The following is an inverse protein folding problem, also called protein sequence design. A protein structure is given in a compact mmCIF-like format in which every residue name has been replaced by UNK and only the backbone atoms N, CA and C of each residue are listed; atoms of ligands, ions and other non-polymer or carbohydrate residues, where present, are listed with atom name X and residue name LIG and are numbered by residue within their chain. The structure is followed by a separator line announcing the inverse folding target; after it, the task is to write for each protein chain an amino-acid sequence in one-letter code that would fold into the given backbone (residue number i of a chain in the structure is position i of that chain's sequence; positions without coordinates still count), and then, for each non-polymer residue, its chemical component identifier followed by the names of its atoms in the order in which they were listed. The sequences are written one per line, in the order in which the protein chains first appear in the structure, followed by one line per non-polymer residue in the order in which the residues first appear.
data_IF_866114168790
#
_entry.id   IF_866114168790
#
_cell.length_a   1.000
_cell.length_b   1.000
_cell.length_c   1.000
_cell.angle_alpha   90.00
_cell.angle_beta   90.00
_cell.angle_gamma   90.00
#
_symmetry.space_group_name_H-M   'P 1'
#
loop_
_entity.id
_entity.type
_entity.pdbx_description
1 polymer ?
#
# COMPACT_ATOMS: atom_id res chain seq x y z
N UNK A 1 -3.32 -6.21 -7.19
CA UNK A 1 -3.43 -7.21 -5.73
C UNK A 1 -2.29 -7.62 -5.34
N UNK A 2 -0.59 -8.04 -5.93
CA UNK A 2 0.21 -8.47 -5.81
C UNK A 2 1.14 -7.46 -4.37
N UNK A 3 0.74 -6.14 -4.42
CA UNK A 3 1.44 -5.50 -3.46
C UNK A 3 0.61 -5.55 -2.36
N UNK A 4 -0.61 -5.59 -2.23
CA UNK A 4 -1.58 -5.34 -1.14
C UNK A 4 -1.36 -6.86 -0.50
N UNK A 5 -1.33 -7.75 -1.02
CA UNK A 5 -1.15 -9.12 -0.78
C UNK A 5 0.45 -9.63 -0.03
N UNK A 6 1.56 -8.96 -0.47
CA UNK A 6 2.85 -8.92 0.01
C UNK A 6 2.90 -8.02 1.50
N UNK A 7 2.26 -7.08 0.93
CA UNK A 7 2.02 -6.04 2.32
C UNK A 7 1.40 -6.48 3.45
N UNK A 8 0.25 -7.12 3.49
CA UNK A 8 -1.00 -8.47 4.31
C UNK A 8 -0.30 -9.06 4.89
N UNK A 9 0.70 -10.04 3.57
CA UNK A 9 1.65 -11.03 4.42
C UNK A 9 2.52 -10.73 5.04
N UNK A 10 3.82 -10.22 4.73
CA UNK A 10 4.92 -10.15 4.66
C UNK A 10 5.11 -8.77 5.83
N UNK A 11 4.36 -7.75 5.36
CA UNK A 11 4.85 -6.29 6.67
C UNK A 11 3.76 -6.26 7.72
N UNK A 12 2.92 -6.68 7.54
CA UNK A 12 1.63 -6.91 8.51
C UNK A 12 1.58 -8.06 9.61
N UNK A 13 2.29 -9.15 8.96
CA UNK A 13 2.83 -10.38 9.30
C UNK A 13 1.16 -11.17 9.62
N UNK A 14 0.01 -10.63 8.92
CA UNK A 14 -1.40 -11.46 9.09
C UNK A 14 -1.58 -12.83 8.22
N UNK A 15 -2.57 -13.16 8.29
CA UNK A 15 -3.02 -14.61 7.73
C UNK A 15 -3.31 -14.45 6.37
N UNK A 16 -2.79 -14.75 5.10
CA UNK A 16 -3.78 -14.12 3.98
C UNK A 16 -4.86 -14.46 3.22
N UNK A 17 -5.36 -15.40 4.01
CA UNK A 17 -6.98 -15.95 4.35
C UNK A 17 -7.74 -14.39 4.21
N UNK A 18 -7.81 -13.57 5.57
CA UNK A 18 -8.50 -12.70 5.62
C UNK A 18 -8.00 -11.88 4.02
N UNK A 19 -6.74 -11.46 4.00
CA UNK A 19 -6.99 -10.58 2.82
C UNK A 19 -7.78 -11.34 1.55
N UNK A 20 -8.04 -12.56 1.37
CA UNK A 20 -8.50 -13.77 0.14
C UNK A 20 -10.09 -13.12 0.77
N UNK A 21 -10.40 -13.08 1.81
CA UNK A 21 -12.20 -13.13 2.25
C UNK A 21 -12.56 -12.18 1.75
N UNK A 22 -11.23 -10.67 2.33
CA UNK A 22 -12.24 -9.58 1.65
C UNK A 22 -12.15 -9.44 0.46
N UNK A 23 -10.74 -10.15 -0.68
CA UNK A 23 -11.25 -9.66 -1.99
C UNK A 23 -12.37 -10.45 -2.24
N UNK A 24 -12.91 -11.59 -1.85
CA UNK A 24 -14.21 -12.43 -2.50
C UNK A 24 -15.24 -11.56 -2.13
N UNK A 25 -15.42 -10.91 -0.99
CA UNK A 25 -16.26 -9.77 -0.73
C UNK A 25 -16.38 -8.54 -1.46
N UNK A 26 -15.77 -7.98 -2.42
CA UNK A 26 -15.15 -6.62 -2.81
C UNK A 26 -15.04 -6.61 -4.26
N UNK A 27 -14.05 -7.96 -4.78
CA UNK A 27 -13.95 -7.95 -6.23
C UNK A 27 -15.13 -8.33 -7.04
N UNK A 28 -15.68 -7.73 -8.30
CA UNK A 28 -16.37 -7.62 -9.54
C UNK A 28 -16.01 -8.76 -10.25
N UNK A 29 -14.92 -9.23 -10.91
CA UNK A 29 -14.42 -9.97 -11.42
C UNK A 29 -13.90 -11.58 -10.10
N UNK A 30 -14.49 -11.29 -9.50
CA UNK A 30 -14.49 -12.91 -8.43
C UNK A 30 -14.38 -14.21 -8.91
N UNK A 31 -13.24 -14.82 -8.70
CA UNK A 31 -13.04 -16.28 -9.29
C UNK A 31 -12.39 -16.98 -7.84
N UNK A 32 -13.14 -18.16 -7.68
CA UNK A 32 -12.72 -18.34 -6.37
C UNK A 32 -10.80 -19.14 -6.44
N UNK A 33 -10.77 -19.66 -7.23
CA UNK A 33 -9.55 -20.65 -7.84
C UNK A 33 -8.40 -19.57 -7.57
N UNK A 34 -8.95 -18.66 -8.60
CA UNK A 34 -8.01 -17.31 -9.28
C UNK A 34 -7.39 -16.85 -7.58
N UNK A 35 -8.27 -16.18 -7.11
CA UNK A 35 -8.56 -15.43 -5.61
C UNK A 35 -7.32 -16.16 -4.78
N UNK A 36 -8.03 -17.28 -4.47
CA UNK A 36 -7.29 -18.37 -3.28
C UNK A 36 -5.77 -19.04 -3.66
N UNK A 37 -5.76 -19.13 -4.63
CA UNK A 37 -4.37 -19.73 -5.51
C UNK A 37 -3.43 -18.33 -5.87
N UNK A 38 -4.00 -17.04 -6.06
CA UNK A 38 -3.36 -15.91 -6.32
C UNK A 38 -2.56 -15.37 -4.51
N UNK A 39 -3.73 -16.01 -3.67
CA UNK A 39 -2.94 -15.31 -2.02
C UNK A 39 -2.35 -16.69 -0.97
N UNK A 40 -2.19 -17.69 -1.45
CA UNK A 40 -1.54 -18.60 -0.71
C UNK A 40 0.18 -18.71 -1.37
N UNK A 41 -0.38 -18.43 -2.84
CA UNK A 41 0.96 -17.55 -3.56
C UNK A 41 1.67 -16.77 -3.18
N UNK A 42 1.17 -16.05 -3.28
CA UNK A 42 1.41 -14.18 -2.38
C UNK A 42 2.24 -14.83 -1.50
N UNK A 43 1.85 -15.65 -0.31
CA UNK A 43 1.90 -16.15 1.21
C UNK A 43 3.26 -16.68 0.69
N UNK A 44 3.76 -17.32 -0.27
CA UNK A 44 5.22 -18.21 -0.49
C UNK A 44 4.82 -19.77 -0.20
N UNK A 45 3.78 -20.06 0.48
CA UNK A 45 3.15 -21.02 0.75
C UNK A 45 3.07 -22.25 -0.62
N UNK A 46 3.28 -22.06 -2.01
CA UNK A 46 3.02 -22.90 -2.80
C UNK A 46 4.74 -23.35 -3.00
N UNK A 47 5.58 -22.84 -2.14
CA UNK A 47 7.40 -23.02 -2.62
C UNK A 47 7.57 -22.67 -3.75
N UNK A 48 7.29 -21.53 -4.70
CA UNK A 48 7.65 -20.59 -5.37
C UNK A 48 8.32 -18.94 -4.90
N UNK A 49 8.59 -18.24 -5.54
CA UNK A 49 9.64 -17.22 -5.29
C UNK A 49 8.37 -16.28 -4.34
N UNK A 50 9.29 -15.77 -3.70
CA UNK A 50 8.54 -14.56 -2.24
C UNK A 50 8.81 -13.69 -2.93
N UNK A 51 7.78 -12.80 -2.93
CA UNK A 51 8.22 -11.50 -3.81
C UNK A 51 7.49 -10.13 -2.55
N UNK A 52 8.47 -9.63 -2.37
CA UNK A 52 8.67 -9.21 -1.16
C UNK A 52 8.44 -7.43 -2.10
N UNK A 53 7.67 -6.47 -1.99
CA UNK A 53 7.21 -5.22 -2.97
C UNK A 53 7.66 -3.81 -2.03
N UNK A 54 8.82 -3.36 -2.69
CA UNK A 54 8.85 -1.82 -2.09
C UNK A 54 7.94 -0.86 -2.44
N UNK A 55 6.96 -0.53 -1.78
CA UNK A 55 5.52 -0.30 -2.26
C UNK A 55 5.68 1.41 -2.79
N UNK A 56 7.17 2.39 -1.97
CA UNK A 56 7.70 3.37 -2.18
C UNK A 56 8.00 3.76 -4.01
N UNK A 57 8.86 2.47 -3.96
CA UNK A 57 9.32 2.22 -5.38
C UNK A 57 8.71 2.09 -6.62
N UNK A 58 7.77 1.35 -6.34
CA UNK A 58 7.08 1.00 -7.53
C UNK A 58 5.96 2.11 -7.35
N UNK A 59 5.61 3.30 -6.44
CA UNK A 59 4.15 4.34 -6.69
C UNK A 59 5.41 5.03 -7.82
N UNK A 60 6.91 5.42 -7.69
CA UNK A 60 7.44 6.30 -7.89
C UNK A 60 7.93 5.67 -9.65
N UNK A 61 8.10 4.71 -9.80
CA UNK A 61 8.21 3.78 -11.06
C UNK A 61 7.12 4.08 -11.88
N UNK A 62 5.51 3.51 -11.28
CA UNK A 62 4.57 3.50 -12.34
C UNK A 62 3.74 4.91 -12.14
N UNK A 63 3.89 5.92 -11.32
CA UNK A 63 3.14 6.85 -10.75
C UNK A 63 3.82 8.02 -10.52
N UNK A 64 4.42 8.38 -11.23
CA UNK A 64 6.24 9.63 -11.10
C UNK A 64 5.32 11.21 -10.69
N UNK A 65 4.38 11.49 -11.01
CA UNK A 65 2.95 12.25 -10.43
C UNK A 65 1.77 12.15 -9.49
N UNK A 66 2.15 11.09 -8.82
CA UNK A 66 0.93 10.83 -7.75
C UNK A 66 -0.34 10.94 -8.30
N UNK A 67 -0.80 10.89 -9.58
CA UNK A 67 -2.04 10.85 -9.84
C UNK A 67 -3.13 10.03 -9.75
N UNK A 68 -2.40 8.87 -9.29
CA UNK A 68 -3.45 7.84 -8.83
C UNK A 68 -3.54 8.31 -7.20
N UNK A 69 -2.12 8.47 -7.09
CA UNK A 69 -2.98 9.19 -5.02
C UNK A 69 -3.41 9.93 -4.61
N UNK A 70 -3.59 10.92 -5.44
CA UNK A 70 -4.29 11.96 -5.26
C UNK A 70 -6.14 12.13 -5.72
N UNK A 71 -6.03 10.52 -7.00
CA UNK A 71 -7.55 10.04 -7.09
C UNK A 71 -7.96 10.16 -5.83
N UNK A 72 -7.36 8.80 -5.00
CA UNK A 72 -8.04 8.10 -3.96
C UNK A 72 -7.68 8.31 -2.79
N UNK A 73 -6.90 9.46 -2.81
CA UNK A 73 -6.70 9.95 -1.39
C UNK A 73 -6.79 11.59 -1.84
N UNK A 74 -7.77 12.23 -1.47
CA UNK A 74 -8.19 13.72 -1.77
C UNK A 74 -7.59 14.64 -0.73
N UNK A 75 -6.94 13.83 0.23
CA UNK A 75 -6.70 15.10 1.12
C UNK A 75 -5.25 14.98 1.14
N UNK A 76 -4.66 14.30 0.48
CA UNK A 76 -3.30 14.84 -0.04
C UNK A 76 -3.00 15.56 -1.53
N UNK A 77 -4.32 15.76 -2.10
CA UNK A 77 -4.20 16.38 -3.72
C UNK A 77 -3.44 17.21 -4.17
N UNK A 78 -3.42 18.14 -2.62
CA UNK A 78 -2.60 19.25 -2.82
C UNK A 78 -0.94 18.94 -2.64
N UNK A 79 -0.80 17.95 -1.88
CA UNK A 79 0.78 18.22 -1.58
C UNK A 79 1.80 17.31 -3.07
N UNK A 80 2.75 17.80 -3.01
CA UNK A 80 3.53 18.15 -4.21
C UNK A 80 4.16 16.34 -4.84
N UNK A 81 4.32 15.79 -5.68
CA UNK A 81 4.90 14.24 -5.99
C UNK A 81 5.74 14.06 -5.08
N UNK A 82 7.06 14.74 -4.67
CA UNK A 82 7.97 14.12 -4.40
C UNK A 82 7.61 13.74 -2.87
N UNK A 83 6.61 14.35 -2.27
CA UNK A 83 6.57 14.48 -1.03
C UNK A 83 5.49 13.46 -0.21
N UNK A 84 4.45 13.31 -1.87
CA UNK A 84 3.16 12.52 -1.90
C UNK A 84 3.69 10.81 -1.25
N UNK A 85 4.77 10.33 -1.66
CA UNK A 85 5.00 8.99 -1.43
C UNK A 85 5.39 8.93 -0.12
N UNK A 86 5.59 9.57 0.64
CA UNK A 86 6.25 10.06 2.77
C UNK A 86 5.71 10.82 2.95
N UNK A 87 4.02 10.74 3.50
CA UNK A 87 3.37 11.99 3.27
C UNK A 87 3.59 12.06 5.36
N UNK A 88 4.00 11.02 5.93
CA UNK A 88 4.47 11.35 7.26
C UNK A 88 5.38 11.92 7.42
N UNK A 89 6.54 12.48 6.57
CA UNK A 89 7.60 12.71 6.73
C UNK A 89 7.33 14.44 6.43
N UNK A 90 6.29 15.26 6.31
CA UNK A 90 6.14 16.32 5.94
C UNK A 90 6.16 17.36 7.24
N UNK A 91 6.75 18.76 7.31
CA UNK A 91 6.92 19.28 8.61
C UNK A 91 5.38 19.57 8.73
N UNK A 92 5.65 20.83 10.01
CA UNK A 92 4.38 20.84 10.56
C UNK A 92 4.01 22.01 9.48
N UNK A 93 4.73 23.01 8.93
CA UNK A 93 4.76 24.29 8.05
C UNK A 93 3.76 23.55 6.83
N UNK A 94 4.42 22.26 6.26
CA UNK A 94 4.14 21.86 5.10
C UNK A 94 2.65 21.31 5.24
N UNK A 95 2.43 20.71 6.11
CA UNK A 95 1.37 20.01 6.68
C UNK A 95 0.22 21.29 6.97
N UNK A 96 0.52 22.32 7.46
CA UNK A 96 -0.52 23.56 7.18
C UNK A 96 -0.61 24.30 5.77
N UNK A 97 0.54 24.43 4.70
CA UNK A 97 0.80 24.64 3.52
C UNK A 97 -0.58 24.16 2.83
N UNK A 98 -0.28 22.69 2.82
CA UNK A 98 -1.03 21.55 2.31
C UNK A 98 -2.55 21.39 2.67
N UNK A 99 -2.83 22.02 4.04
CA UNK A 99 -4.14 21.95 4.54
C UNK A 99 -3.91 20.61 5.09
N UNK A 100 -3.25 19.81 5.49
CA UNK A 100 -3.30 18.02 5.50
C UNK A 100 -2.73 18.18 6.90
N UNK A 101 -3.09 17.51 8.17
CA UNK A 101 -2.99 16.76 9.01
C UNK A 101 -2.67 15.47 9.24
N UNK A 102 -0.48 14.68 9.43
CA UNK A 102 -0.74 13.52 9.94
C UNK A 102 -1.14 13.41 11.00
N UNK A 103 -1.80 12.10 11.01
CA UNK A 103 -2.87 11.62 12.16
C UNK A 103 -3.85 12.06 12.43
N UNK A 104 -4.22 12.48 11.96
CA UNK A 104 -6.15 13.54 12.03
C UNK A 104 -6.46 12.87 10.59
N UNK A 105 -6.21 13.46 9.29
CA UNK A 105 -6.62 13.78 8.23
C UNK A 105 -6.18 12.68 7.47
N UNK A 106 -5.01 12.22 7.47
CA UNK A 106 -4.09 11.04 6.98
C UNK A 106 -3.46 10.56 7.77
N UNK A 107 -3.39 8.78 8.21
CA UNK A 107 -2.68 8.44 9.45
C UNK A 107 -1.10 8.16 9.54
N UNK A 108 -0.62 7.85 10.49
CA UNK A 108 0.59 7.72 10.65
C UNK A 108 0.84 6.08 10.06
N UNK A 109 1.93 6.23 9.30
CA UNK A 109 2.59 4.28 8.73
C UNK A 109 2.26 3.42 9.94
N UNK A 110 1.66 1.98 9.65
CA UNK A 110 1.32 1.50 10.80
C UNK A 110 3.27 0.91 11.02
N UNK A 111 3.81 0.83 10.10
CA UNK A 111 5.00 -0.19 9.86
C UNK A 111 6.28 0.98 9.75
N UNK A 112 7.23 1.24 10.05
CA UNK A 112 8.33 2.32 10.17
C UNK A 112 9.05 1.52 8.41
N UNK A 113 8.95 2.64 7.63
CA UNK A 113 9.42 2.69 6.59
C UNK A 113 11.10 2.04 6.43
N UNK A 114 11.32 2.27 7.70
CA UNK A 114 13.19 0.89 7.62
C UNK A 114 13.35 -0.53 7.37
N UNK A 115 12.12 -1.24 7.54
CA UNK A 115 12.20 -2.71 7.10
C UNK A 115 12.15 -3.12 5.66
N UNK A 116 12.21 -1.73 4.79
CA UNK A 116 12.34 -2.18 3.16
C UNK A 116 13.68 -1.89 3.11
N UNK A 117 14.63 -1.51 3.82
CA UNK A 117 15.62 -1.59 3.22
C UNK A 117 17.16 -2.58 3.15
N UNK A 118 16.24 -3.88 2.96
CA UNK A 118 17.16 -5.34 2.87
C UNK A 118 17.29 -5.54 1.37
#
# INVERSE_FOLDING_TARGET
RQNVASFLVFDLQLDWRVGADHFESTLLDYDVCSNWGNWIAAAGLTGGRENRFNIIKQTKDYDAHGDYLKHWLPELKDVPAPLLFEPWKLSPSQQAQYNVKIGEDYPRPMNRPGAWNG
#
